data_IF_841397569284
#
_entry.id   IF_841397569284
#
_cell.length_a   1.000
_cell.length_b   1.000
_cell.length_c   1.000
_cell.angle_alpha   90.00
_cell.angle_beta   90.00
_cell.angle_gamma   90.00
#
_symmetry.space_group_name_H-M   'P 1'
#
loop_
_entity.id
_entity.type
_entity.pdbx_description
1 polymer ?
#
# COMPACT_ATOMS: atom_id res chain seq x y z
N UNK A 1 4.54 -0.66 -18.16
CA UNK A 1 5.00 -1.29 -17.33
C UNK A 1 6.11 -2.43 -17.94
N UNK A 2 5.78 -3.73 -18.91
CA UNK A 2 7.07 -4.51 -18.62
C UNK A 2 8.20 -4.20 -19.31
N UNK A 3 8.51 -3.04 -20.10
CA UNK A 3 9.86 -2.29 -20.51
C UNK A 3 10.56 -1.81 -19.05
N UNK A 4 9.55 -1.37 -18.20
CA UNK A 4 10.32 -0.88 -17.59
C UNK A 4 11.01 -1.92 -16.25
N UNK A 5 10.11 -2.93 -16.44
CA UNK A 5 10.34 -4.17 -15.31
C UNK A 5 11.40 -5.22 -16.05
N UNK A 6 11.42 -4.99 -17.06
CA UNK A 6 12.91 -5.64 -17.81
C UNK A 6 14.15 -4.55 -17.87
N UNK A 7 14.01 -3.42 -17.66
CA UNK A 7 15.17 -2.57 -17.64
C UNK A 7 15.56 -2.51 -16.18
N UNK A 8 14.91 -2.73 -15.35
CA UNK A 8 15.14 -2.45 -13.84
C UNK A 8 15.70 -4.09 -13.85
N UNK A 9 15.37 -5.45 -14.08
CA UNK A 9 15.41 -6.25 -14.05
C UNK A 9 17.49 -6.67 -14.37
N UNK A 10 17.43 -6.26 -15.78
CA UNK A 10 18.30 -5.76 -16.84
C UNK A 10 19.88 -5.10 -15.60
N UNK A 11 19.23 -3.92 -15.92
CA UNK A 11 20.06 -3.40 -14.89
C UNK A 11 20.79 -3.52 -13.21
N UNK A 12 19.80 -4.07 -12.90
CA UNK A 12 19.80 -3.91 -11.18
C UNK A 12 20.13 -5.66 -10.65
N UNK A 13 19.50 -6.79 -11.22
CA UNK A 13 19.94 -8.04 -11.30
C UNK A 13 18.58 -8.68 -10.36
N UNK A 14 17.99 -7.72 -10.28
CA UNK A 14 16.37 -8.63 -9.41
C UNK A 14 15.34 -8.57 -9.79
N UNK A 15 14.21 -9.34 -9.89
CA UNK A 15 12.93 -9.32 -9.79
C UNK A 15 12.44 -7.84 -9.44
N UNK A 16 12.09 -7.01 -10.54
CA UNK A 16 11.47 -5.62 -10.65
C UNK A 16 9.99 -6.18 -10.99
N UNK A 17 8.79 -5.66 -10.12
CA UNK A 17 7.69 -5.40 -10.62
C UNK A 17 7.37 -3.61 -10.57
N UNK A 18 6.46 -3.38 -11.41
CA UNK A 18 6.12 -2.02 -11.29
C UNK A 18 4.43 -1.85 -11.18
N UNK A 19 4.08 -1.03 -10.96
CA UNK A 19 2.45 -0.73 -10.95
C UNK A 19 2.34 0.97 -11.11
N UNK A 20 1.99 1.09 -12.36
CA UNK A 20 2.05 2.23 -13.21
C UNK A 20 0.01 2.83 -12.88
N UNK A 21 0.56 4.17 -12.04
CA UNK A 21 -1.00 4.58 -12.11
C UNK A 21 -1.03 6.20 -12.94
N UNK A 22 -2.13 7.00 -13.16
CA UNK A 22 -1.98 8.23 -13.82
C UNK A 22 -2.02 8.96 -12.35
N UNK A 23 -1.86 10.76 -12.55
CA UNK A 23 -1.53 11.66 -11.53
C UNK A 23 -3.23 12.10 -11.17
N UNK A 24 -4.20 11.64 -11.53
CA UNK A 24 -5.35 11.44 -11.39
C UNK A 24 -6.53 10.40 -10.39
N UNK A 25 -5.67 9.52 -10.75
CA UNK A 25 -5.39 8.17 -10.08
C UNK A 25 -5.49 8.35 -8.89
N UNK A 26 -4.29 8.62 -8.88
CA UNK A 26 -3.04 8.96 -7.43
C UNK A 26 -3.73 9.71 -6.31
N UNK A 27 -4.26 11.12 -6.89
CA UNK A 27 -5.22 12.23 -6.46
C UNK A 27 -6.37 11.89 -6.00
N UNK A 28 -6.72 10.92 -6.14
CA UNK A 28 -7.99 10.43 -5.89
C UNK A 28 -8.00 9.30 -4.97
N UNK A 29 -7.07 8.85 -4.75
CA UNK A 29 -6.20 7.60 -3.40
C UNK A 29 -6.01 8.24 -2.59
N UNK A 30 -5.54 9.74 -2.61
CA UNK A 30 -5.03 10.35 -1.20
C UNK A 30 -6.30 11.12 -0.78
N UNK A 31 -6.98 11.83 -1.71
CA UNK A 31 -8.60 12.58 -1.23
C UNK A 31 -9.48 11.64 -0.64
N UNK A 32 -9.79 10.07 -1.06
CA UNK A 32 -10.06 9.35 -0.64
C UNK A 32 -9.77 8.37 0.68
N UNK A 33 -8.91 8.89 1.42
CA UNK A 33 -7.88 8.44 2.58
C UNK A 33 -9.18 8.45 3.98
N UNK A 34 -9.38 7.51 4.44
CA UNK A 34 -10.91 7.65 5.09
C UNK A 34 -10.33 7.95 6.42
N UNK A 35 -8.71 8.11 7.28
CA UNK A 35 -8.53 8.61 8.40
C UNK A 35 -7.84 9.59 8.80
N UNK A 36 -8.26 10.64 9.72
CA UNK A 36 -6.98 11.59 10.29
C UNK A 36 -5.38 11.35 9.51
N UNK A 37 -5.06 12.22 8.77
CA UNK A 37 -3.52 11.95 7.88
C UNK A 37 -3.02 12.09 8.79
N UNK A 38 -2.45 12.83 9.63
CA UNK A 38 -1.67 13.17 10.25
C UNK A 38 -2.13 13.22 11.93
N UNK A 39 -1.61 11.90 12.21
CA UNK A 39 -1.85 11.79 13.70
C UNK A 39 -0.73 11.14 14.33
N UNK A 40 -0.25 12.28 15.39
CA UNK A 40 0.75 11.89 16.22
C UNK A 40 0.83 10.53 16.93
N UNK A 41 2.27 9.67 16.41
CA UNK A 41 2.07 8.16 16.93
C UNK A 41 1.83 7.09 16.29
N UNK A 42 1.43 8.23 14.90
CA UNK A 42 0.90 6.80 13.74
C UNK A 42 1.66 6.80 12.90
N UNK A 43 1.28 6.42 11.59
CA UNK A 43 2.00 6.33 10.13
C UNK A 43 0.65 6.04 9.30
N UNK A 44 0.51 6.75 8.44
CA UNK A 44 -0.92 7.01 7.75
C UNK A 44 0.08 5.88 6.28
N UNK A 45 -0.91 5.27 5.93
CA UNK A 45 -0.13 4.08 4.48
C UNK A 45 -0.98 3.90 3.44
N UNK A 46 -0.73 4.39 2.13
CA UNK A 46 -1.51 3.21 0.92
C UNK A 46 -1.36 2.39 0.52
N UNK A 47 -1.76 0.95 0.47
CA UNK A 47 -1.42 -0.08 -0.13
C UNK A 47 -2.04 -0.09 -1.58
N UNK A 48 -1.08 -0.26 -2.96
CA UNK A 48 -1.90 -0.37 -3.93
C UNK A 48 -1.77 -1.74 -4.31
N UNK A 49 -3.04 -2.57 -4.78
CA UNK A 49 -3.31 -3.54 -5.02
C UNK A 49 -3.31 -3.61 -6.57
N UNK A 50 -2.67 -4.49 -7.20
CA UNK A 50 -2.54 -5.21 -8.33
C UNK A 50 -3.47 -6.12 -8.77
N UNK A 51 -4.15 -6.97 -8.02
CA UNK A 51 -5.01 -8.27 -8.10
C UNK A 51 -5.96 -8.29 -7.07
N UNK A 52 -7.13 -7.89 -7.64
CA UNK A 52 -8.41 -8.68 -7.05
C UNK A 52 -8.68 -9.26 -6.02
N UNK A 53 -7.91 -10.60 -6.26
CA UNK A 53 -8.19 -11.93 -5.28
C UNK A 53 -7.28 -11.07 -3.99
N UNK A 54 -6.57 -9.99 -4.14
CA UNK A 54 -5.73 -10.03 -3.16
C UNK A 54 -6.00 -8.82 -2.38
N UNK A 55 -6.62 -7.97 -3.03
CA UNK A 55 -7.16 -7.07 -2.27
C UNK A 55 -8.63 -7.35 -1.62
N UNK A 56 -9.46 -8.27 -1.78
CA UNK A 56 -10.30 -9.06 -0.90
C UNK A 56 -9.77 -9.85 0.01
N UNK A 57 -8.57 -10.36 0.04
CA UNK A 57 -7.74 -11.67 1.30
C UNK A 57 -7.52 -9.65 1.84
N UNK A 58 -6.42 -8.86 1.74
CA UNK A 58 -6.22 -7.86 2.44
C UNK A 58 -7.29 -6.68 3.16
N UNK A 59 -8.69 -6.82 2.72
CA UNK A 59 -9.89 -6.17 2.92
C UNK A 59 -10.09 -7.25 4.33
N UNK A 60 -10.30 -8.30 4.54
CA UNK A 60 -10.65 -8.95 5.11
C UNK A 60 -9.79 -9.33 6.51
N UNK A 61 -8.54 -8.93 6.16
CA UNK A 61 -7.89 -8.07 7.33
C UNK A 61 -8.44 -7.85 8.98
N UNK A 62 -9.00 -6.35 7.36
CA UNK A 62 -9.64 -5.55 8.61
C UNK A 62 -10.59 -5.69 10.27
N UNK A 63 -11.26 -6.75 9.68
CA UNK A 63 -12.17 -7.86 10.90
C UNK A 63 -11.01 -8.00 12.19
N UNK A 64 -10.12 -8.34 11.72
CA UNK A 64 -8.54 -8.94 12.58
C UNK A 64 -7.72 -7.96 13.06
N UNK A 65 -7.58 -6.60 12.24
CA UNK A 65 -7.35 -5.51 13.01
C UNK A 65 -6.86 -5.37 14.64
N UNK A 66 -5.93 -4.97 15.34
CA UNK A 66 -5.80 -5.02 16.65
C UNK A 66 -6.40 -3.40 16.80
N UNK A 67 -6.92 -2.63 18.14
CA UNK A 67 -8.06 -1.35 18.37
C UNK A 67 -7.18 -0.01 17.78
N UNK A 68 -5.76 -0.36 17.45
CA UNK A 68 -4.95 0.30 17.34
C UNK A 68 -4.25 0.42 15.59
N UNK A 69 -5.02 -0.63 15.38
CA UNK A 69 -4.21 -0.85 13.70
C UNK A 69 -5.91 -0.38 12.85
N UNK A 70 -6.00 0.44 11.91
CA UNK A 70 -6.95 1.07 11.03
C UNK A 70 -6.90 0.62 9.91
N UNK A 71 -7.74 -0.83 8.96
CA UNK A 71 -8.13 -0.71 8.20
C UNK A 71 -9.14 -0.53 6.95
N UNK A 72 -9.06 -0.05 5.69
CA UNK A 72 -10.09 -0.05 4.66
C UNK A 72 -9.97 0.08 3.71
N UNK A 73 -10.90 -0.70 2.84
CA UNK A 73 -10.57 -0.60 1.63
C UNK A 73 -10.90 0.31 0.60
N UNK A 74 -9.92 0.51 -0.41
CA UNK A 74 -10.79 1.72 -1.62
C UNK A 74 -10.78 0.97 -2.72
N UNK A 75 -10.90 1.75 -4.19
CA UNK A 75 -10.47 1.22 -5.39
C UNK A 75 -9.16 0.98 -5.27
N UNK A 76 -9.23 -0.61 -5.26
CA UNK A 76 -7.86 -0.72 -6.10
C UNK A 76 -6.27 -0.44 -5.10
N UNK A 77 -6.98 -0.38 -3.65
CA UNK A 77 -5.87 0.25 -2.60
C UNK A 77 -6.37 -0.27 -1.16
N UNK A 78 -5.40 -0.39 -0.32
CA UNK A 78 -5.90 -0.71 1.08
C UNK A 78 -5.50 0.72 1.82
N UNK A 79 -6.69 1.15 2.41
CA UNK A 79 -5.45 2.41 3.74
C UNK A 79 -5.65 1.66 4.74
N UNK A 80 -4.77 2.11 5.17
CA UNK A 80 -4.05 1.70 6.82
C UNK A 80 -3.81 2.96 7.60
N UNK A 81 -3.91 2.73 8.95
CA UNK A 81 -3.33 3.60 9.82
C UNK A 81 -2.40 2.73 10.77
N UNK A 82 -1.62 2.73 11.22
CA UNK A 82 -0.66 1.87 12.02
C UNK A 82 -0.17 3.05 12.87
N UNK A 83 0.40 2.34 14.63
CA UNK A 83 1.30 3.05 15.08
C UNK A 83 2.73 2.90 14.68
N UNK A 84 3.49 4.14 15.10
CA UNK A 84 4.78 4.29 14.94
C UNK A 84 5.65 3.21 15.13
N UNK A 85 6.32 2.34 14.38
CA UNK A 85 7.43 1.16 14.73
C UNK A 85 6.70 -0.30 15.03
N UNK A 86 5.19 -0.19 14.68
CA UNK A 86 4.43 -1.23 14.59
C UNK A 86 3.77 -1.80 13.33
N UNK A 87 4.37 -1.21 12.13
CA UNK A 87 4.43 -1.51 10.75
C UNK A 87 5.03 -2.79 10.45
N UNK A 88 5.81 -3.75 10.79
CA UNK A 88 6.00 -4.82 10.73
C UNK A 88 5.23 -6.21 11.60
N UNK A 89 5.13 -5.41 12.61
CA UNK A 89 4.22 -6.54 13.56
C UNK A 89 2.59 -6.03 13.23
N UNK A 90 1.94 -5.46 12.13
CA UNK A 90 0.49 -5.13 12.00
C UNK A 90 -0.02 -6.15 11.40
N UNK A 91 -1.18 -6.27 10.88
CA UNK A 91 -1.75 -7.70 10.47
C UNK A 91 -1.15 -7.47 9.14
N UNK A 92 -1.92 -6.02 8.23
CA UNK A 92 -1.24 -6.01 6.97
C UNK A 92 0.31 -6.00 6.62
N UNK A 93 1.32 -6.00 7.52
CA UNK A 93 2.97 -6.02 7.01
C UNK A 93 3.01 -7.39 7.05
N UNK A 94 2.34 -7.89 8.43
CA UNK A 94 2.79 -9.59 8.52
C UNK A 94 2.32 -9.99 6.69
N UNK A 95 1.48 -9.90 6.38
CA UNK A 95 0.69 -10.77 5.51
C UNK A 95 1.51 -10.04 4.54
N UNK A 96 1.54 -8.66 3.72
CA UNK A 96 2.56 -8.49 2.52
C UNK A 96 3.85 -8.86 2.95
N UNK A 97 4.49 -9.28 3.76
CA UNK A 97 5.97 -9.90 4.23
C UNK A 97 6.04 -11.30 3.37
N UNK A 98 4.61 -12.21 2.96
CA UNK A 98 4.77 -13.27 2.11
C UNK A 98 5.66 -13.32 1.13
N UNK A 99 5.75 -14.06 0.22
CA UNK A 99 6.12 -13.89 -1.08
C UNK A 99 4.92 -14.11 -2.12
N UNK A 100 3.91 -14.22 -1.82
CA UNK A 100 2.50 -13.90 -2.82
C UNK A 100 2.06 -12.64 -2.78
N UNK A 101 2.59 -12.11 -2.10
CA UNK A 101 2.14 -10.61 -2.20
C UNK A 101 2.51 -9.53 -2.79
N UNK A 102 4.51 -9.99 -3.04
CA UNK A 102 5.54 -8.95 -3.08
C UNK A 102 5.80 -8.60 -4.40
N UNK A 103 4.61 -9.46 -6.01
CA UNK A 103 4.79 -9.01 -6.69
C UNK A 103 3.58 -7.85 -6.98
N UNK A 104 2.32 -8.06 -6.42
CA UNK A 104 0.93 -7.68 -6.17
C UNK A 104 0.55 -6.72 -5.51
N UNK A 105 1.72 -6.08 -4.44
CA UNK A 105 1.40 -4.98 -3.35
C UNK A 105 2.25 -4.13 -3.17
N UNK A 106 2.45 -2.57 -3.23
CA UNK A 106 3.18 -1.50 -2.85
C UNK A 106 2.29 -0.27 -2.36
N UNK A 107 3.53 -0.61 -1.14
CA UNK A 107 2.93 0.43 0.29
C UNK A 107 3.74 1.51 0.02
N UNK A 108 3.06 2.61 0.38
CA UNK A 108 3.81 4.11 0.60
C UNK A 108 3.07 4.67 1.72
N UNK A 109 3.55 5.70 2.45
CA UNK A 109 2.88 6.38 3.11
C UNK A 109 2.39 7.72 2.55
N UNK A 110 1.53 8.21 2.82
CA UNK A 110 0.36 8.79 2.52
C UNK A 110 1.47 10.62 2.46
N UNK A 111 1.80 10.85 3.30
CA UNK A 111 2.90 12.03 2.80
C UNK A 111 3.67 11.85 2.09
N UNK A 112 4.25 10.57 1.39
CA UNK A 112 5.28 10.45 0.44
C UNK A 112 4.33 10.67 -1.44
N UNK A 113 2.87 10.09 -1.17
CA UNK A 113 2.06 10.00 -2.00
C UNK A 113 1.64 11.89 -2.14
N UNK A 114 1.44 12.47 -1.44
CA UNK A 114 1.07 14.13 -1.25
C UNK A 114 2.21 14.92 -2.34
N UNK A 115 3.43 14.39 -2.04
CA UNK A 115 4.59 15.27 -2.12
C UNK A 115 5.05 14.88 -3.46
N UNK A 116 4.44 13.86 -4.04
CA UNK A 116 4.43 13.14 -5.70
C UNK A 116 3.26 13.96 -6.65
N UNK A 117 2.24 14.62 -5.94
CA UNK A 117 0.96 15.24 -6.23
C UNK A 117 1.18 16.64 -6.37
N UNK A 118 2.82 17.22 -6.30
CA UNK A 118 3.21 18.64 -6.05
C UNK A 118 4.29 19.13 -7.62
#
# INVERSE_FOLDING_TARGET
>A
RKKAEAALRDRFGYDAWVLVYDLETVRAVVDAYPFEPEVDGYQSYVTFVADDAVLDELAALGDKAGADEKISPGAGVIYWQVPKGATLDSAIGKTMGKPRYKSSTTTRNLRTLAKVLR
#
